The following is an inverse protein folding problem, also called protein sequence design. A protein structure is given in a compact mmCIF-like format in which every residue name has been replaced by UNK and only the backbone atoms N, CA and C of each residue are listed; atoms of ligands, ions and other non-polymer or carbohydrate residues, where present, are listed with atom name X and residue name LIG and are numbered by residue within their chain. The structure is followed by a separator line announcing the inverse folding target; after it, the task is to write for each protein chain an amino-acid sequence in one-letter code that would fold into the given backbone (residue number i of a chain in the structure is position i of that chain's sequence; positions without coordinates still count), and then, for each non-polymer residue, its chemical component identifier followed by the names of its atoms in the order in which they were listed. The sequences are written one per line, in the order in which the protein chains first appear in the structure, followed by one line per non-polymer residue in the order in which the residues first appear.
data_IF_392849397932
#
_entry.id   IF_392849397932
#
_cell.length_a   1.000
_cell.length_b   1.000
_cell.length_c   1.000
_cell.angle_alpha   90.00
_cell.angle_beta   90.00
_cell.angle_gamma   90.00
#
_symmetry.space_group_name_H-M   'P 1'
#
loop_
_entity.id
_entity.type
_entity.pdbx_description
1 polymer ?
#
# COMPACT_ATOMS: atom_id res chain seq x y z
N UNK A 1 -9.51 24.46 -3.81
CA UNK A 1 -9.76 23.40 -2.63
C UNK A 1 -9.22 21.94 -3.06
N UNK A 2 -7.82 21.08 -2.20
CA UNK A 2 -7.20 20.32 -3.11
C UNK A 2 -8.46 19.49 -3.09
N UNK A 3 -8.60 18.17 -4.24
CA UNK A 3 -9.50 17.63 -4.15
C UNK A 3 -8.79 16.29 -3.70
N UNK A 4 -9.60 15.71 -2.59
CA UNK A 4 -8.86 14.15 -2.32
C UNK A 4 -9.13 13.52 -3.31
N UNK A 5 -7.95 12.74 -3.97
CA UNK A 5 -8.63 11.45 -5.12
C UNK A 5 -8.44 10.54 -4.59
N UNK A 6 -9.97 9.77 -4.72
CA UNK A 6 -9.66 7.91 -3.95
C UNK A 6 -9.11 7.21 -4.90
N UNK A 7 -8.11 6.80 -3.90
CA UNK A 7 -7.24 5.36 -5.10
C UNK A 7 -7.91 4.40 -4.34
N UNK A 8 -8.89 4.06 -3.67
CA UNK A 8 -9.39 2.85 -3.00
C UNK A 8 -10.08 2.45 -4.02
N UNK A 9 -10.82 3.27 -5.07
CA UNK A 9 -11.53 2.81 -6.48
C UNK A 9 -11.25 1.88 -7.34
N UNK A 10 -11.58 1.23 -8.08
CA UNK A 10 -11.01 0.63 -9.43
C UNK A 10 -10.53 1.73 -10.77
N UNK A 11 -9.88 1.84 -11.12
CA UNK A 11 -10.38 2.67 -12.60
C UNK A 11 -10.90 1.55 -13.46
N UNK A 12 -11.89 2.49 -14.12
CA UNK A 12 -12.66 1.94 -15.33
C UNK A 12 -12.20 1.65 -16.37
N UNK A 13 -12.51 0.42 -17.20
CA UNK A 13 -12.05 0.19 -18.91
C UNK A 13 -12.43 1.89 -19.36
N UNK A 14 -11.44 1.62 -20.36
CA UNK A 14 -11.53 3.05 -20.87
C UNK A 14 -11.23 4.56 -20.58
N UNK A 15 -10.91 4.56 -19.43
CA UNK A 15 -10.57 5.66 -18.61
C UNK A 15 -8.75 5.57 -19.48
N UNK A 16 -8.43 7.39 -19.14
CA UNK A 16 -7.00 8.04 -19.26
C UNK A 16 -5.99 8.02 -18.07
N UNK A 17 -4.98 7.52 -18.03
CA UNK A 17 -3.83 7.15 -16.78
C UNK A 17 -3.40 7.48 -17.46
N UNK A 18 -2.24 7.53 -16.37
CA UNK A 18 -0.71 8.12 -16.30
C UNK A 18 0.14 6.97 -15.54
N UNK A 19 0.96 6.73 -16.37
CA UNK A 19 1.95 5.92 -15.62
C UNK A 19 2.95 6.98 -14.43
N UNK A 20 2.47 5.79 -12.92
CA UNK A 20 2.90 6.74 -11.59
C UNK A 20 4.49 6.34 -11.42
N UNK A 21 4.80 5.28 -11.96
CA UNK A 21 5.94 4.99 -12.02
C UNK A 21 7.04 4.91 -13.53
N UNK A 22 7.96 4.39 -12.90
CA UNK A 22 8.81 3.87 -14.30
C UNK A 22 8.33 2.35 -14.75
N UNK A 23 7.83 1.90 -15.74
CA UNK A 23 7.28 1.31 -15.76
C UNK A 23 8.24 0.55 -16.97
N UNK A 24 8.47 -1.08 -17.34
CA UNK A 24 9.20 -1.47 -18.77
C UNK A 24 8.80 -0.70 -20.19
N UNK A 25 9.70 -0.11 -20.17
CA UNK A 25 10.00 1.23 -21.15
C UNK A 25 8.86 2.08 -21.82
N UNK A 26 8.19 2.14 -20.46
CA UNK A 26 7.17 3.49 -20.43
C UNK A 26 7.55 4.53 -19.03
N UNK A 27 8.49 5.21 -19.50
CA UNK A 27 8.92 6.42 -18.51
C UNK A 27 7.58 6.97 -17.34
N UNK A 28 7.76 7.27 -16.23
CA UNK A 28 6.96 7.63 -15.22
C UNK A 28 6.39 9.04 -16.12
N UNK A 29 4.98 9.49 -15.88
CA UNK A 29 4.27 10.57 -16.28
C UNK A 29 3.79 10.25 -17.95
N UNK A 30 4.09 9.37 -18.38
CA UNK A 30 3.55 8.97 -20.34
C UNK A 30 1.76 8.63 -19.70
N UNK A 31 1.43 9.19 -20.76
CA UNK A 31 -0.05 8.58 -20.74
C UNK A 31 -0.21 7.47 -21.28
N UNK A 32 -1.57 7.02 -20.94
CA UNK A 32 -2.31 5.71 -21.31
C UNK A 32 -3.60 5.92 -21.14
N UNK A 33 -4.03 4.39 -22.03
CA UNK A 33 -5.58 4.41 -21.66
C UNK A 33 -6.11 2.87 -21.20
N UNK A 34 -6.83 2.69 -20.11
CA UNK A 34 -7.07 1.35 -19.64
C UNK A 34 -7.69 0.56 -20.41
N UNK A 35 -7.33 -0.42 -20.77
CA UNK A 35 -8.33 -1.50 -21.86
C UNK A 35 -8.80 -2.75 -21.35
N UNK A 36 -8.03 -3.34 -20.03
CA UNK A 36 -8.71 -4.32 -19.35
C UNK A 36 -8.03 -4.38 -17.63
N UNK A 37 -9.39 -4.03 -17.12
CA UNK A 37 -9.08 -3.45 -15.34
C UNK A 37 -10.15 -5.10 -14.63
N UNK A 38 -8.88 -6.28 -14.18
CA UNK A 38 -9.09 -7.08 -13.65
C UNK A 38 -9.13 -6.74 -12.56
N UNK A 39 -10.02 -7.63 -11.62
CA UNK A 39 -9.72 -7.71 -10.26
C UNK A 39 -11.04 -7.20 -9.25
N UNK A 40 -11.37 -7.87 -7.94
CA UNK A 40 -12.74 -7.23 -7.14
C UNK A 40 -11.57 -6.74 -6.27
N UNK A 41 -11.12 -7.70 -5.66
CA UNK A 41 -9.93 -7.12 -4.12
C UNK A 41 -8.24 -6.48 -4.88
N UNK A 42 -7.63 -6.98 -5.84
CA UNK A 42 -6.68 -7.08 -6.34
C UNK A 42 -7.18 -6.92 -7.70
N UNK A 43 -6.84 -5.34 -8.17
CA UNK A 43 -6.73 -5.09 -9.26
C UNK A 43 -5.64 -5.06 -10.37
N UNK A 44 -6.02 -5.46 -11.24
CA UNK A 44 -4.48 -5.68 -12.57
C UNK A 44 -4.89 -4.75 -13.85
N UNK A 45 -4.31 -4.14 -13.92
CA UNK A 45 -4.65 -3.64 -15.25
C UNK A 45 -3.46 -3.96 -17.01
N UNK A 46 -4.66 -3.66 -17.96
CA UNK A 46 -3.96 -3.68 -18.82
C UNK A 46 -4.14 -2.00 -19.69
N UNK A 47 -2.68 -1.10 -20.14
CA UNK A 47 -2.94 -0.06 -20.61
C UNK A 47 -2.04 0.04 -21.88
N UNK A 48 -2.75 0.66 -22.57
CA UNK A 48 -1.90 0.85 -23.75
C UNK A 48 -1.68 2.93 -23.92
N UNK A 49 -0.23 2.37 -23.77
CA UNK A 49 0.60 3.93 -23.90
C UNK A 49 0.72 4.35 -24.59
N UNK A 50 1.06 5.91 -24.90
CA UNK A 50 1.17 6.75 -25.69
C UNK A 50 2.23 6.50 -26.39
N UNK A 51 3.48 6.08 -25.56
CA UNK A 51 4.44 5.83 -26.69
C UNK A 51 4.88 4.35 -27.13
N UNK A 52 3.26 3.67 -27.35
CA UNK A 52 3.02 2.43 -28.43
C UNK A 52 3.15 1.44 -28.29
N UNK A 53 3.12 1.16 -26.55
CA UNK A 53 3.54 -0.13 -25.32
C UNK A 53 2.39 -0.40 -25.22
N UNK A 54 1.86 -1.82 -25.47
CA UNK A 54 1.18 -2.50 -24.61
C UNK A 54 1.21 -2.97 -23.07
N UNK A 55 1.52 -2.65 -22.13
CA UNK A 55 1.65 -3.05 -20.83
C UNK A 55 0.55 -3.84 -19.91
N UNK A 56 0.65 -5.11 -19.30
CA UNK A 56 -0.40 -5.74 -18.77
C UNK A 56 0.23 -6.16 -17.20
N UNK A 57 -0.60 -6.47 -16.18
CA UNK A 57 -0.57 -6.93 -14.68
C UNK A 57 -0.14 -5.74 -14.20
N UNK A 58 -0.37 -4.51 -14.71
CA UNK A 58 -0.44 -2.94 -14.01
C UNK A 58 -0.80 -2.89 -12.29
N UNK A 59 -0.44 -2.99 -11.18
CA UNK A 59 -1.52 -2.51 -10.05
C UNK A 59 -1.86 -1.19 -10.24
N UNK A 60 -2.79 -0.97 -9.08
CA UNK A 60 -3.58 0.20 -8.98
C UNK A 60 -2.21 1.50 -8.53
N UNK A 61 -1.52 1.22 -7.80
CA UNK A 61 -0.48 1.61 -6.92
C UNK A 61 0.19 2.55 -7.88
N UNK A 62 0.20 1.84 -9.18
CA UNK A 62 1.03 1.98 -10.32
C UNK A 62 1.06 2.48 -11.49
N UNK A 63 -0.41 3.23 -11.58
CA UNK A 63 -1.19 3.99 -11.99
C UNK A 63 -1.68 5.26 -11.44
N UNK A 64 -2.01 6.81 -11.85
CA UNK A 64 -2.50 7.85 -11.62
C UNK A 64 -3.68 7.62 -12.82
N UNK A 65 -5.07 8.42 -12.06
CA UNK A 65 -5.65 8.85 -13.40
C UNK A 65 -5.33 10.41 -13.62
N UNK A 66 -5.46 10.35 -15.34
CA UNK A 66 -4.77 11.79 -16.01
C UNK A 66 -5.65 12.90 -15.40
N UNK A 67 -6.95 13.10 -14.80
CA UNK A 67 -7.27 14.19 -13.84
C UNK A 67 -6.84 14.28 -12.31
N UNK A 68 -6.12 13.18 -11.73
CA UNK A 68 -5.60 13.54 -10.85
C UNK A 68 -4.42 13.49 -10.65
N UNK A 69 -3.62 13.45 -11.54
CA UNK A 69 -2.03 13.50 -11.80
C UNK A 69 -1.25 14.48 -10.79
N UNK A 70 -2.36 15.76 -11.47
CA UNK A 70 -0.99 16.49 -10.76
C UNK A 70 -1.10 16.71 -8.77
N UNK A 71 -2.05 16.24 -8.65
CA UNK A 71 -2.27 16.09 -7.09
C UNK A 71 -1.52 14.75 -6.60
N UNK A 72 -1.97 13.57 -7.43
CA UNK A 72 -0.60 12.66 -7.22
C UNK A 72 0.94 13.03 -7.38
N UNK A 73 1.10 13.97 -8.20
CA UNK A 73 2.97 14.37 -7.99
C UNK A 73 3.31 15.11 -6.10
N UNK A 74 2.13 15.82 -5.97
CA UNK A 74 2.27 16.92 -4.53
C UNK A 74 1.91 15.74 -3.44
N UNK A 75 1.03 14.49 -3.52
CA UNK A 75 0.95 13.53 -2.64
C UNK A 75 2.13 12.57 -2.04
N UNK A 76 2.60 12.49 -3.40
CA UNK A 76 4.13 11.28 -3.48
C UNK A 76 5.55 12.03 -2.93
N UNK A 77 5.26 13.51 -3.75
CA UNK A 77 7.10 14.28 -3.24
C UNK A 77 6.48 14.55 -1.88
N UNK A 78 4.87 14.64 -1.14
CA UNK A 78 5.31 14.49 0.57
C UNK A 78 4.99 13.54 0.93
N UNK A 79 4.97 12.47 0.65
CA UNK A 79 4.88 10.88 1.04
C UNK A 79 6.36 10.74 0.96
N UNK A 80 7.32 11.24 0.24
CA UNK A 80 8.80 10.85 0.27
C UNK A 80 9.48 11.48 0.95
N UNK A 81 9.11 12.89 1.50
CA UNK A 81 9.59 13.43 2.76
C UNK A 81 9.26 12.97 3.82
N UNK A 82 7.95 12.49 3.70
CA UNK A 82 7.50 11.77 5.10
C UNK A 82 8.16 10.60 5.57
N UNK A 83 9.26 9.73 4.51
CA UNK A 83 9.83 8.53 4.89
C UNK A 83 10.73 9.28 5.18
N UNK A 84 11.55 10.04 5.03
CA UNK A 84 12.86 10.58 5.41
C UNK A 84 13.14 11.25 6.56
N UNK A 85 11.51 11.00 7.19
CA UNK A 85 11.89 11.41 9.13
C UNK A 85 12.31 9.89 9.53
N UNK A 86 13.20 9.51 10.44
CA UNK A 86 12.90 8.57 11.27
C UNK A 86 11.74 8.41 11.64
N UNK A 87 11.56 7.25 12.03
CA UNK A 87 9.75 7.10 12.74
C UNK A 87 10.45 7.15 14.30
N UNK A 88 9.45 8.11 14.76
CA UNK A 88 9.78 8.21 16.19
C UNK A 88 8.64 7.27 16.84
N UNK A 89 8.76 5.86 16.63
CA UNK A 89 8.99 4.94 17.12
C UNK A 89 10.59 4.30 17.52
N UNK A 90 11.46 5.03 17.58
CA UNK A 90 12.35 4.57 18.03
C UNK A 90 12.28 4.00 20.03
N UNK A 91 11.36 2.93 19.79
CA UNK A 91 10.93 2.28 21.31
C UNK A 91 12.91 2.31 21.48
N UNK A 92 12.36 3.17 22.64
CA UNK A 92 14.14 3.04 23.64
C UNK A 92 14.15 1.90 23.99
N UNK A 93 15.49 0.70 23.52
CA UNK A 93 15.80 0.04 24.32
C UNK A 93 16.88 0.17 25.33
N UNK A 94 16.13 0.45 26.37
CA UNK A 94 16.72 0.80 28.01
C UNK A 94 17.00 -1.28 28.16
N UNK A 95 18.14 -1.62 28.12
CA UNK A 95 18.40 -3.02 28.41
C UNK A 95 18.80 -2.98 30.08
N UNK A 96 18.04 -4.08 31.04
CA UNK A 96 18.34 -4.27 32.05
C UNK A 96 17.53 -5.48 32.58
N UNK A 97 18.88 -5.75 32.73
CA UNK A 97 18.46 -7.66 33.24
C UNK A 97 17.49 -8.16 34.29
N UNK A 98 16.57 -9.03 34.55
CA UNK A 98 16.84 -10.16 35.38
C UNK A 98 15.71 -11.34 35.84
N UNK A 99 15.88 -12.22 35.59
CA UNK A 99 15.17 -13.85 36.31
C UNK A 99 13.92 -13.85 35.97
N UNK A 100 13.57 -15.04 35.45
CA UNK A 100 12.79 -16.05 36.14
C UNK A 100 11.29 -15.80 35.07
N UNK A 101 10.57 -16.75 34.29
CA UNK A 101 9.52 -17.06 33.93
C UNK A 101 9.37 -17.62 32.29
N UNK A 102 8.85 -18.61 32.09
CA UNK A 102 8.38 -18.39 30.45
C UNK A 102 7.32 -17.36 30.47
N UNK A 103 7.88 -16.64 29.86
CA UNK A 103 6.40 -15.63 29.70
C UNK A 103 6.61 -14.57 28.31
N UNK A 104 5.67 -14.45 27.48
CA UNK A 104 5.84 -13.82 26.27
C UNK A 104 6.37 -13.26 25.67
N UNK A 105 7.38 -13.85 25.24
CA UNK A 105 8.61 -13.94 24.45
C UNK A 105 8.39 -13.42 22.84
N UNK A 106 7.37 -13.16 22.64
CA UNK A 106 7.11 -12.72 21.48
C UNK A 106 6.15 -11.39 21.41
N UNK A 107 5.92 -10.87 22.34
CA UNK A 107 5.48 -9.75 22.41
C UNK A 107 3.80 -9.15 22.58
N UNK A 108 3.21 -10.43 22.65
CA UNK A 108 1.50 -10.85 22.25
C UNK A 108 1.09 -9.83 23.27
N UNK A 109 0.35 -9.10 22.96
CA UNK A 109 -0.45 -7.88 23.58
C UNK A 109 -1.76 -9.05 24.40
N UNK A 110 -1.69 -8.55 25.72
CA UNK A 110 -2.58 -9.39 26.69
C UNK A 110 -3.39 -10.01 26.48
N UNK A 111 -4.46 -8.97 25.67
CA UNK A 111 -5.53 -9.71 25.40
C UNK A 111 -6.24 -10.93 24.87
N UNK A 112 -4.84 -11.29 23.78
CA UNK A 112 -5.03 -12.01 23.29
C UNK A 112 -4.24 -13.48 23.88
N UNK A 113 -3.64 -13.08 24.76
CA UNK A 113 -3.30 -14.31 26.13
C UNK A 113 -4.70 -14.67 27.01
N UNK A 114 -5.24 -13.58 27.16
CA UNK A 114 -6.56 -13.96 28.06
C UNK A 114 -7.33 -14.62 27.06
N UNK A 115 -7.53 -14.36 26.34
CA UNK A 115 -8.49 -14.75 25.31
C UNK A 115 -8.05 -16.39 24.36
N UNK A 116 -6.73 -16.75 24.55
CA UNK A 116 -6.83 -18.36 24.02
C UNK A 116 -6.68 -18.76 25.52
N UNK A 117 -6.29 -18.48 26.33
CA UNK A 117 -6.83 -18.70 27.73
C UNK A 117 -7.91 -19.38 28.25
N UNK A 118 -9.05 -18.25 28.21
CA UNK A 118 -10.45 -18.50 27.76
C UNK A 118 -11.19 -19.82 26.60
N UNK A 119 -9.81 -19.80 25.52
CA UNK A 119 -10.59 -20.72 24.72
C UNK A 119 -10.29 -21.95 25.22
N UNK A 120 -9.18 -22.12 25.93
CA UNK A 120 -8.67 -23.89 26.48
C UNK A 120 -9.30 -23.84 27.39
N UNK A 121 -9.65 -23.24 28.22
CA UNK A 121 -10.65 -23.65 29.44
C UNK A 121 -12.08 -24.03 28.97
N UNK A 122 -12.68 -23.25 28.07
CA UNK A 122 -13.99 -23.91 27.21
C UNK A 122 -13.39 -25.32 26.78
N UNK A 123 -12.41 -25.60 26.30
CA UNK A 123 -12.29 -27.08 25.48
C UNK A 123 -11.44 -28.00 26.11
N UNK A 124 -11.16 -27.63 27.67
CA UNK A 124 -11.05 -28.87 28.57
C UNK A 124 -9.87 -29.37 28.02
N UNK A 125 -8.24 -28.66 27.90
CA UNK A 125 -7.48 -29.10 28.16
C UNK A 125 -6.58 -28.53 28.60
#
# INVERSE_FOLDING_TARGET
MPKTIDRTQPIRRFTKVVAAVDLPGVPQGTGGKVRVANGISWYRYWVSFDNGIDLGGIGHDQLAQRRDWPQFRIDRDETALRSDLPDENDEGVDDDADDAGTGNRFGVPEHLIERSRLARERLGA
#
